data_IF_301701987109
#
_entry.id   IF_301701987109
#
_cell.length_a   1.000
_cell.length_b   1.000
_cell.length_c   1.000
_cell.angle_alpha   90.00
_cell.angle_beta   90.00
_cell.angle_gamma   90.00
#
_symmetry.space_group_name_H-M   'P 1'
#
loop_
_entity.id
_entity.type
_entity.pdbx_description
1 polymer ?
#
# COMPACT_ATOMS: atom_id res chain seq x y z
N UNK A 1 -20.34 21.97 -9.79
CA UNK A 1 -19.09 21.55 -8.58
C UNK A 1 -19.58 20.62 -7.89
N UNK A 2 -18.69 19.68 -8.11
CA UNK A 2 -19.17 18.48 -7.36
C UNK A 2 -17.81 18.22 -6.16
N UNK A 3 -18.12 17.99 -5.38
CA UNK A 3 -18.18 17.91 -3.96
C UNK A 3 -16.32 16.74 -3.73
N UNK A 4 -15.72 17.84 -3.06
CA UNK A 4 -14.11 17.36 -2.84
C UNK A 4 -14.12 16.10 -1.60
N UNK A 5 -15.04 15.36 -1.34
CA UNK A 5 -15.78 14.36 -0.46
C UNK A 5 -16.18 13.11 -1.58
N UNK A 6 -16.13 13.04 -2.32
CA UNK A 6 -16.53 11.95 -3.28
C UNK A 6 -15.43 11.18 -3.69
N UNK A 7 -14.06 11.12 -2.92
CA UNK A 7 -13.31 9.51 -2.81
C UNK A 7 -13.89 8.31 -3.15
N UNK A 8 -14.16 8.15 -4.54
CA UNK A 8 -14.71 6.77 -4.73
C UNK A 8 -14.09 5.99 -3.64
N UNK A 9 -14.95 4.77 -2.54
CA UNK A 9 -14.94 4.08 -1.42
C UNK A 9 -13.43 3.39 -1.53
N UNK A 10 -12.24 3.85 -1.41
CA UNK A 10 -11.14 3.83 -1.82
C UNK A 10 -10.10 2.88 -0.80
N UNK A 11 -9.59 1.81 -0.69
CA UNK A 11 -8.56 1.07 -0.31
C UNK A 11 -7.91 1.87 1.29
N UNK A 12 -8.64 2.09 2.37
CA UNK A 12 -8.38 3.32 2.93
C UNK A 12 -6.67 3.22 3.75
N UNK A 13 -5.86 3.95 4.10
CA UNK A 13 -4.81 3.84 4.31
C UNK A 13 -4.83 3.56 5.70
N UNK A 14 -3.97 3.11 6.85
CA UNK A 14 -3.89 3.10 8.39
C UNK A 14 -3.34 4.31 8.84
N UNK A 15 -2.51 5.04 7.94
CA UNK A 15 -2.02 6.49 8.15
C UNK A 15 -1.33 7.42 6.83
N UNK A 16 -0.70 8.45 7.24
CA UNK A 16 -0.62 9.33 5.52
C UNK A 16 0.56 9.95 6.07
N UNK A 17 1.40 10.04 6.51
CA UNK A 17 2.62 11.01 7.07
C UNK A 17 3.50 11.13 5.99
N UNK A 18 4.54 12.11 5.71
CA UNK A 18 5.72 12.85 5.46
C UNK A 18 5.82 12.27 4.03
N UNK A 19 4.59 12.57 2.73
CA UNK A 19 4.23 11.78 1.66
C UNK A 19 4.49 10.10 1.48
N UNK A 20 4.14 9.40 2.93
CA UNK A 20 3.79 8.01 2.55
C UNK A 20 2.34 7.33 2.81
N UNK A 21 1.94 6.48 1.99
CA UNK A 21 0.91 6.00 2.93
C UNK A 21 1.19 4.97 3.15
N UNK A 22 0.73 4.63 4.53
CA UNK A 22 1.04 3.35 5.28
C UNK A 22 -0.30 2.11 5.29
N UNK A 23 0.22 0.75 5.27
CA UNK A 23 -0.70 0.34 5.13
C UNK A 23 -0.46 -1.16 6.49
N UNK A 24 -0.71 -1.04 7.53
CA UNK A 24 -0.03 -1.75 8.58
C UNK A 24 -0.94 -3.00 8.65
N UNK A 25 -0.53 -4.27 8.77
CA UNK A 25 -1.15 -5.37 8.81
C UNK A 25 -0.63 -6.59 9.75
N UNK A 26 -1.31 -7.13 10.75
CA UNK A 26 -0.39 -8.37 11.32
C UNK A 26 -0.70 -9.48 11.23
N UNK A 27 -0.07 -9.72 10.00
CA UNK A 27 -0.59 -11.42 9.24
C UNK A 27 0.52 -11.97 9.34
N UNK A 28 0.24 -13.75 8.93
CA UNK A 28 1.23 -14.77 8.81
C UNK A 28 1.96 -14.67 7.54
N UNK A 29 0.64 -14.27 6.30
CA UNK A 29 0.71 -13.94 4.91
C UNK A 29 0.37 -12.65 4.28
N UNK A 30 1.18 -12.41 3.62
CA UNK A 30 0.69 -11.25 2.81
C UNK A 30 0.53 -11.04 1.47
N UNK A 31 -0.37 -11.09 0.61
CA UNK A 31 -0.82 -10.88 -0.51
C UNK A 31 -1.11 -9.95 -1.00
N UNK A 32 -0.70 -9.69 -3.08
CA UNK A 32 -1.23 -8.40 -3.58
C UNK A 32 -2.43 -8.26 -3.29
N UNK A 33 -3.24 -8.19 -2.59
CA UNK A 33 -4.80 -8.12 -2.53
C UNK A 33 -5.26 -6.58 -2.83
N UNK A 34 -6.61 -6.17 -3.06
CA UNK A 34 -7.52 -5.17 -4.01
C UNK A 34 -6.89 -4.05 -3.10
N UNK A 35 -6.86 -3.86 -1.95
CA UNK A 35 -6.67 -2.63 -0.99
C UNK A 35 -5.00 -2.74 -1.29
N UNK A 36 -4.01 -3.26 -1.66
CA UNK A 36 -2.92 -3.25 -1.89
C UNK A 36 -2.79 -2.19 -3.33
N UNK A 37 -3.16 -2.61 -3.91
CA UNK A 37 -3.19 -2.20 -5.28
C UNK A 37 -3.81 -0.97 -5.56
N UNK A 38 -4.92 -0.97 -4.79
CA UNK A 38 -5.58 0.54 -5.05
C UNK A 38 -4.84 1.88 -4.12
N UNK A 39 -4.29 1.03 -3.08
CA UNK A 39 -3.36 2.30 -2.37
C UNK A 39 -2.20 2.68 -2.79
N UNK A 40 -1.46 1.34 -4.14
CA UNK A 40 -0.73 1.62 -4.65
C UNK A 40 -0.64 2.43 -5.81
N UNK A 41 -2.00 2.04 -6.50
CA UNK A 41 -2.33 3.27 -7.35
C UNK A 41 -2.60 4.91 -7.07
N UNK A 42 -3.21 4.93 -6.11
CA UNK A 42 -2.89 5.88 -5.51
C UNK A 42 -1.61 6.81 -5.14
N UNK A 43 -0.96 6.03 -4.15
CA UNK A 43 0.45 6.98 -4.52
C UNK A 43 1.03 7.10 -5.74
N UNK A 44 1.05 6.02 -6.83
CA UNK A 44 1.95 6.80 -8.09
C UNK A 44 0.91 7.50 -8.45
N UNK A 45 -0.65 7.90 -8.33
CA UNK A 45 -1.01 8.91 -8.81
C UNK A 45 -0.66 10.33 -7.79
N UNK A 46 -0.49 9.91 -6.87
CA UNK A 46 -0.39 10.96 -6.12
C UNK A 46 1.40 11.65 -5.86
N UNK A 47 1.69 10.98 -6.37
CA UNK A 47 3.59 10.98 -6.45
C UNK A 47 4.22 10.28 -4.49
N UNK A 48 3.59 9.99 -4.18
CA UNK A 48 3.68 9.55 -2.65
C UNK A 48 4.29 7.80 -2.97
N UNK A 49 4.85 7.36 -2.14
CA UNK A 49 4.86 6.26 -1.48
C UNK A 49 4.11 5.25 -0.41
N UNK A 50 3.71 4.00 -1.20
CA UNK A 50 3.38 3.26 -0.36
C UNK A 50 3.82 2.35 0.37
N UNK A 51 3.73 2.47 1.76
CA UNK A 51 4.68 1.24 2.73
C UNK A 51 3.73 0.46 3.40
N UNK A 52 3.97 -0.81 3.18
CA UNK A 52 3.28 -1.72 3.55
C UNK A 52 4.24 -2.47 4.74
N UNK A 53 3.78 -2.17 6.01
CA UNK A 53 4.58 -2.71 7.45
C UNK A 53 3.92 -4.24 7.93
N UNK A 54 4.77 -5.29 7.72
CA UNK A 54 4.35 -6.37 8.02
C UNK A 54 5.13 -6.78 9.49
N UNK A 55 4.42 -7.93 10.23
CA UNK A 55 5.72 -8.75 10.99
C UNK A 55 6.72 -9.21 10.46
N UNK A 56 8.10 -9.17 10.90
CA UNK A 56 9.17 -10.08 10.96
C UNK A 56 8.61 -11.39 9.85
N UNK A 57 8.22 -12.18 10.60
CA UNK A 57 8.12 -13.72 10.00
C UNK A 57 6.45 -13.81 8.93
N UNK A 58 6.04 -12.72 8.51
CA UNK A 58 5.36 -12.79 7.23
C UNK A 58 5.91 -13.02 6.06
N UNK A 59 5.08 -13.91 5.23
CA UNK A 59 5.64 -14.37 3.99
C UNK A 59 4.65 -13.55 3.27
N UNK A 60 5.19 -13.26 1.84
CA UNK A 60 5.39 -12.92 0.97
C UNK A 60 4.91 -13.41 -0.14
N UNK A 61 3.82 -13.31 -0.56
CA UNK A 61 3.24 -14.09 -1.85
C UNK A 61 3.95 -13.78 -3.16
N UNK A 62 4.17 -14.58 -4.36
CA UNK A 62 4.76 -13.96 -5.88
C UNK A 62 4.15 -12.79 -6.44
N UNK A 63 2.74 -12.85 -6.28
CA UNK A 63 2.36 -11.73 -6.77
C UNK A 63 2.87 -10.20 -6.04
N UNK A 64 2.65 -10.52 -4.57
CA UNK A 64 3.26 -9.26 -4.17
C UNK A 64 4.68 -8.76 -4.18
N UNK A 65 5.37 -9.95 -4.28
CA UNK A 65 6.85 -9.89 -4.32
C UNK A 65 6.88 -8.94 -5.90
N UNK A 66 6.31 -9.57 -7.41
CA UNK A 66 6.00 -8.55 -8.25
C UNK A 66 6.03 -7.88 -8.06
N UNK A 67 4.48 -7.63 -7.51
CA UNK A 67 4.40 -6.11 -7.21
C UNK A 67 4.96 -4.91 -6.77
N UNK A 68 6.00 -5.40 -5.89
CA UNK A 68 7.01 -4.28 -5.27
C UNK A 68 7.83 -4.42 -6.22
N UNK A 69 8.57 -5.19 -7.35
CA UNK A 69 9.10 -5.00 -8.10
C UNK A 69 9.10 -3.63 -9.50
N UNK A 70 8.00 -4.08 -9.53
CA UNK A 70 7.19 -3.14 -10.45
C UNK A 70 7.45 -1.79 -10.06
N UNK A 71 6.84 -1.86 -8.55
CA UNK A 71 6.65 -0.25 -8.26
C UNK A 71 7.74 0.05 -7.83
N UNK A 72 9.37 -0.34 -7.89
CA UNK A 72 9.76 -0.13 -6.74
C UNK A 72 9.93 1.44 -6.02
N UNK A 73 9.91 2.80 -6.49
CA UNK A 73 10.17 4.02 -6.99
C UNK A 73 8.79 4.07 -5.96
N UNK A 74 7.26 3.61 -5.93
CA UNK A 74 6.52 3.81 -4.89
C UNK A 74 6.04 2.87 -4.16
N UNK A 75 6.43 1.71 -3.99
CA UNK A 75 6.38 0.79 -3.48
C UNK A 75 7.56 0.49 -2.02
N UNK A 76 7.23 0.28 -0.75
CA UNK A 76 8.04 -0.10 0.14
C UNK A 76 7.51 -1.27 0.74
N UNK A 77 8.14 -1.80 1.36
CA UNK A 77 7.80 -3.27 2.58
C UNK A 77 8.59 -3.29 3.39
N UNK A 78 8.68 -2.76 5.07
CA UNK A 78 8.83 -2.46 6.33
C UNK A 78 8.39 -3.49 6.86
N UNK A 79 9.31 -3.85 7.78
CA UNK A 79 9.44 -5.41 8.77
C UNK A 79 9.49 -4.67 10.45
N UNK A 80 8.14 -4.94 10.99
CA UNK A 80 8.16 -4.56 12.47
C UNK A 80 8.61 -5.37 13.35
#
# INVERSE_FOLDING_TARGET
>A
MMTKWHVARGARADAEINNKIFLIKNVSEMRATYQVRLLLYRAVQEGTRLVLDLPKECKLSANLKALAKEHRRNFEITRT
#
